data_IF_424322650348
#
_entry.id   IF_424322650348
#
_cell.length_a   1.000
_cell.length_b   1.000
_cell.length_c   1.000
_cell.angle_alpha   90.00
_cell.angle_beta   90.00
_cell.angle_gamma   90.00
#
_symmetry.space_group_name_H-M   'P 1'
#
loop_
_entity.id
_entity.type
_entity.pdbx_description
1 polymer ?
#
# COMPACT_ATOMS: atom_id res chain seq x y z
N UNK A 1 11.48 -21.09 29.37
CA UNK A 1 10.02 -20.96 29.09
C UNK A 1 9.95 -20.18 28.41
N UNK A 2 9.49 -20.54 27.36
CA UNK A 2 8.70 -19.49 26.01
C UNK A 2 8.17 -17.88 26.35
N UNK A 3 8.61 -16.95 26.17
CA UNK A 3 7.30 -15.83 26.42
C UNK A 3 6.28 -15.54 25.11
N UNK A 4 5.61 -15.64 25.48
CA UNK A 4 4.09 -14.50 24.65
C UNK A 4 4.35 -13.77 23.56
N UNK A 5 4.48 -14.42 22.59
CA UNK A 5 4.60 -12.93 21.68
C UNK A 5 3.27 -12.20 21.87
N UNK A 6 3.98 -10.88 22.24
CA UNK A 6 2.62 -9.68 22.46
C UNK A 6 1.78 -9.35 21.50
N UNK A 7 0.76 -8.53 21.55
CA UNK A 7 0.35 -8.04 20.44
C UNK A 7 0.96 -6.97 19.88
N UNK A 8 0.56 -5.85 19.40
CA UNK A 8 1.59 -4.99 18.63
C UNK A 8 0.96 -4.19 17.90
N UNK A 9 0.88 -2.82 18.06
CA UNK A 9 0.66 -1.93 16.94
C UNK A 9 1.38 -0.63 17.11
N UNK A 10 1.97 -0.20 15.52
CA UNK A 10 3.18 0.32 15.13
C UNK A 10 2.80 1.42 14.34
N UNK A 11 2.75 2.95 13.86
CA UNK A 11 2.35 3.94 13.36
C UNK A 11 3.43 4.80 13.36
N UNK A 12 2.96 5.27 11.98
CA UNK A 12 4.31 7.10 11.67
C UNK A 12 4.19 7.79 13.09
N UNK A 13 4.67 8.55 13.38
CA UNK A 13 4.58 9.01 14.63
C UNK A 13 3.48 10.25 14.33
N UNK A 14 3.39 11.00 12.80
CA UNK A 14 2.51 11.65 12.28
C UNK A 14 1.78 11.37 11.00
N UNK A 15 0.52 11.58 11.07
CA UNK A 15 0.29 11.53 9.79
C UNK A 15 -0.84 12.69 9.46
N UNK A 16 -0.39 13.67 8.48
CA UNK A 16 -1.09 15.00 7.98
C UNK A 16 -1.70 14.48 6.84
N UNK A 17 -2.93 15.55 6.53
CA UNK A 17 -3.76 15.11 5.39
C UNK A 17 -4.87 16.41 5.20
N UNK A 18 -4.32 16.99 4.57
CA UNK A 18 -5.09 18.17 3.81
C UNK A 18 -4.90 18.82 2.52
N UNK A 19 -4.92 20.21 2.11
CA UNK A 19 -4.89 20.20 0.86
C UNK A 19 -3.60 21.29 0.88
N UNK A 20 -2.93 21.62 -0.35
CA UNK A 20 -1.80 21.63 -0.08
C UNK A 20 -0.65 22.06 0.71
N UNK A 21 -0.86 21.05 1.25
CA UNK A 21 0.66 20.65 2.02
C UNK A 21 2.27 20.73 1.44
N UNK A 22 2.00 20.37 0.52
CA UNK A 22 3.47 20.78 -0.52
C UNK A 22 4.35 21.83 0.06
N UNK A 23 3.18 23.02 -0.20
CA UNK A 23 3.62 24.66 0.05
C UNK A 23 4.38 24.81 1.45
N UNK A 24 3.64 23.88 2.30
CA UNK A 24 3.99 23.53 4.05
C UNK A 24 5.09 22.62 4.33
N UNK A 25 5.89 22.32 3.58
CA UNK A 25 6.67 21.24 3.78
C UNK A 25 7.47 21.53 5.36
N UNK A 26 7.79 23.41 5.07
CA UNK A 26 8.70 23.61 6.36
C UNK A 26 8.23 23.57 7.27
N UNK A 27 6.91 23.24 7.76
CA UNK A 27 6.31 23.12 9.05
C UNK A 27 6.38 21.94 9.69
N UNK A 28 6.28 20.84 8.68
CA UNK A 28 6.38 19.42 8.80
C UNK A 28 8.23 18.88 8.90
N UNK A 29 8.76 19.27 8.19
CA UNK A 29 10.29 18.82 8.00
C UNK A 29 10.62 19.55 9.04
N UNK A 30 10.16 20.92 9.57
CA UNK A 30 11.17 21.50 11.02
C UNK A 30 11.26 20.96 11.74
N UNK A 31 10.45 19.95 12.48
CA UNK A 31 10.60 18.74 13.51
C UNK A 31 11.18 17.82 13.57
N UNK A 32 11.65 17.79 12.62
CA UNK A 32 12.58 16.39 12.35
C UNK A 32 14.30 16.60 11.94
N UNK A 33 14.44 17.82 11.71
CA UNK A 33 15.65 18.46 10.55
C UNK A 33 15.75 19.54 10.42
N UNK A 34 17.33 20.45 10.13
CA UNK A 34 16.94 21.78 9.30
C UNK A 34 17.88 21.80 7.99
N UNK A 35 18.07 20.43 7.89
CA UNK A 35 19.11 20.14 6.46
C UNK A 35 18.55 18.86 5.82
N UNK A 36 17.54 19.72 4.61
CA UNK A 36 16.70 17.99 4.25
C UNK A 36 17.39 17.61 2.71
N UNK A 37 17.68 16.03 2.63
CA UNK A 37 17.91 15.34 1.34
C UNK A 37 16.70 14.96 0.92
N UNK A 38 15.85 16.07 -0.21
CA UNK A 38 14.91 15.12 -0.57
C UNK A 38 14.92 14.60 -2.19
N UNK A 39 14.37 13.40 -1.79
CA UNK A 39 14.55 12.33 -3.20
C UNK A 39 12.84 12.74 -3.79
N UNK A 40 12.77 12.65 -5.08
CA UNK A 40 11.50 12.84 -5.42
C UNK A 40 11.64 12.12 -7.05
N UNK A 41 10.15 11.76 -7.50
CA UNK A 41 9.89 11.57 -8.85
C UNK A 41 10.16 12.59 -9.73
N UNK A 42 10.66 11.74 -11.10
CA UNK A 42 11.14 13.19 -12.10
C UNK A 42 9.71 14.35 -12.36
N UNK A 43 8.56 13.74 -12.46
CA UNK A 43 7.35 14.38 -12.69
C UNK A 43 6.54 15.48 -11.23
N UNK A 44 7.80 15.38 -10.55
CA UNK A 44 7.23 16.47 -9.33
C UNK A 44 7.90 16.79 -9.16
N UNK A 45 9.26 17.26 -9.56
CA UNK A 45 10.37 18.08 -9.21
C UNK A 45 9.61 19.70 -9.30
N UNK A 46 9.49 19.68 -11.16
CA UNK A 46 9.20 21.52 -11.10
C UNK A 46 8.16 21.40 -9.94
N UNK A 47 7.13 20.52 -9.62
CA UNK A 47 6.65 21.44 -7.96
C UNK A 47 6.90 21.92 -7.02
N UNK A 48 7.99 20.56 -6.48
CA UNK A 48 9.02 21.33 -5.45
C UNK A 48 9.82 22.36 -5.86
N UNK A 49 10.58 22.29 -6.63
CA UNK A 49 11.09 24.05 -7.05
C UNK A 49 9.98 25.23 -6.79
N UNK A 50 8.75 25.26 -7.44
CA UNK A 50 8.01 26.20 -7.32
C UNK A 50 7.25 26.42 -6.13
N UNK A 51 6.94 25.15 -5.40
CA UNK A 51 6.18 24.99 -4.64
C UNK A 51 6.83 25.09 -2.78
N UNK A 52 7.65 24.18 -2.94
CA UNK A 52 8.28 24.04 -1.30
C UNK A 52 9.47 24.56 -1.12
N UNK A 53 10.51 24.46 -2.17
CA UNK A 53 11.86 24.45 -1.91
C UNK A 53 12.56 26.43 -0.96
N UNK A 54 11.63 27.78 -2.08
CA UNK A 54 11.74 28.91 -1.43
C UNK A 54 11.14 28.99 0.53
N UNK A 55 9.94 28.13 0.80
CA UNK A 55 9.40 28.28 1.84
C UNK A 55 10.47 27.35 2.63
N UNK A 56 11.23 26.17 2.61
CA UNK A 56 12.27 25.93 3.04
C UNK A 56 13.00 26.51 3.46
N UNK A 57 13.90 27.07 2.46
CA UNK A 57 15.40 28.61 2.71
C UNK A 57 14.73 28.99 3.98
N UNK A 58 13.38 30.12 3.11
CA UNK A 58 12.73 31.17 4.09
C UNK A 58 12.85 30.90 5.44
N UNK A 59 12.51 29.53 5.64
CA UNK A 59 12.65 29.15 7.33
C UNK A 59 13.74 28.43 7.84
N UNK A 60 14.92 28.94 6.98
CA UNK A 60 16.06 28.17 7.51
C UNK A 60 16.51 26.81 7.73
N UNK A 61 15.90 25.74 6.59
CA UNK A 61 16.39 24.52 6.15
C UNK A 61 16.98 24.41 4.81
N UNK A 62 17.98 24.00 5.30
CA UNK A 62 19.18 24.02 3.81
C UNK A 62 18.47 22.64 3.59
N UNK A 63 18.41 22.81 1.73
CA UNK A 63 18.10 21.32 1.27
C UNK A 63 19.03 21.36 -0.32
N UNK A 64 18.85 19.88 -0.40
CA UNK A 64 18.89 19.43 -1.88
C UNK A 64 17.63 18.11 -1.99
N UNK A 65 17.70 18.82 -3.20
CA UNK A 65 16.66 18.01 -4.55
C UNK A 65 17.39 16.79 -5.48
N UNK A 66 17.44 15.51 -5.17
CA UNK A 66 17.39 14.76 -6.18
C UNK A 66 16.58 13.96 -6.99
N UNK A 67 16.73 13.46 -7.99
CA UNK A 67 15.82 12.65 -8.80
C UNK A 67 16.00 11.04 -8.51
N UNK A 68 14.62 10.75 -8.17
CA UNK A 68 14.66 9.37 -7.93
C UNK A 68 15.15 8.37 -9.34
N UNK A 69 15.81 7.84 -9.58
CA UNK A 69 16.36 6.90 -11.23
C UNK A 69 14.91 5.65 -11.22
N UNK A 70 13.73 5.39 -10.92
CA UNK A 70 13.18 4.53 -11.07
C UNK A 70 12.98 3.19 -10.42
N UNK A 71 13.79 2.39 -10.06
CA UNK A 71 13.86 1.39 -9.27
C UNK A 71 14.60 1.40 -8.18
N UNK A 72 13.70 1.18 -6.73
CA UNK A 72 13.82 1.11 -5.49
C UNK A 72 15.13 -0.26 -5.51
N UNK A 73 16.79 0.14 -6.34
CA UNK A 73 17.02 -0.91 -5.99
C UNK A 73 18.26 -0.85 -5.04
N UNK A 74 18.97 -1.54 -4.43
CA UNK A 74 20.61 -1.26 -3.42
C UNK A 74 21.69 -0.54 -4.38
N UNK A 75 21.91 0.02 -5.57
CA UNK A 75 22.41 0.59 -6.10
C UNK A 75 22.01 1.93 -6.31
N UNK A 76 20.46 2.18 -6.46
CA UNK A 76 19.74 3.48 -6.09
C UNK A 76 20.07 4.16 -4.81
N UNK A 77 19.74 3.14 -3.66
CA UNK A 77 19.42 3.91 -2.33
C UNK A 77 21.03 4.07 -2.04
N UNK A 78 22.11 3.19 -2.43
CA UNK A 78 23.42 3.82 -1.77
C UNK A 78 24.29 4.97 -2.83
N UNK A 79 23.69 4.72 -3.49
CA UNK A 79 23.92 6.51 -4.69
C UNK A 79 23.14 7.83 -4.25
N UNK A 80 21.77 7.75 -3.43
CA UNK A 80 21.13 8.75 -2.75
C UNK A 80 21.38 8.70 -1.62
N UNK A 81 22.48 7.54 -0.41
CA UNK A 81 22.73 7.81 0.22
C UNK A 81 24.00 8.51 0.52
N UNK A 82 24.56 7.91 -0.15
CA UNK A 82 26.17 8.77 -0.70
C UNK A 82 26.01 10.18 -1.05
N UNK A 83 25.12 10.77 -1.19
CA UNK A 83 24.45 12.34 -1.93
C UNK A 83 23.77 13.17 -0.52
N UNK A 84 23.19 11.96 0.21
CA UNK A 84 22.97 13.05 1.73
C UNK A 84 23.90 12.88 2.07
N UNK A 85 24.67 12.19 2.42
CA UNK A 85 26.02 11.98 3.62
C UNK A 85 26.74 13.16 2.85
N UNK A 86 26.86 13.48 1.30
CA UNK A 86 27.96 14.51 1.44
C UNK A 86 27.11 16.08 1.43
N UNK A 87 25.67 15.92 1.43
CA UNK A 87 24.70 17.49 1.72
C UNK A 87 25.18 17.56 3.50
N UNK A 88 25.04 16.44 4.17
CA UNK A 88 25.30 16.53 5.69
C UNK A 88 24.17 16.72 6.22
N UNK A 89 22.74 16.09 5.72
CA UNK A 89 21.69 16.35 5.23
C UNK A 89 21.39 15.61 7.10
N UNK A 90 20.06 15.86 7.71
CA UNK A 90 19.77 15.43 9.03
C UNK A 90 18.50 14.71 8.75
N UNK A 91 17.87 15.11 7.54
CA UNK A 91 16.49 14.41 7.59
C UNK A 91 16.02 14.13 5.67
N UNK A 92 14.80 12.82 5.70
CA UNK A 92 15.62 12.48 4.51
C UNK A 92 13.81 13.12 3.83
N UNK A 93 13.46 13.50 2.83
CA UNK A 93 11.94 13.36 2.36
C UNK A 93 11.75 12.63 1.16
N UNK A 94 11.08 12.33 1.27
CA UNK A 94 10.41 11.30 -0.33
C UNK A 94 9.41 11.74 -0.36
N UNK A 95 8.80 12.35 -2.07
CA UNK A 95 8.41 12.90 -2.49
C UNK A 95 7.73 11.91 -4.22
N UNK A 96 7.00 10.92 -4.28
CA UNK A 96 6.80 10.77 -5.23
C UNK A 96 5.82 9.38 -5.06
N UNK A 97 5.59 8.55 -5.62
CA UNK A 97 4.93 6.83 -5.54
C UNK A 97 5.65 5.79 -4.94
N UNK A 98 5.25 4.84 -4.58
CA UNK A 98 5.84 3.69 -3.65
C UNK A 98 6.97 3.49 -3.71
N UNK A 99 7.53 3.19 -5.11
CA UNK A 99 9.23 3.18 -4.97
C UNK A 99 9.62 3.95 -4.74
N UNK A 100 9.80 5.18 -4.53
CA UNK A 100 10.61 6.41 -4.18
C UNK A 100 10.62 6.38 -2.82
N UNK A 101 9.06 6.40 -2.35
CA UNK A 101 8.43 6.31 -0.86
C UNK A 101 9.37 5.26 0.05
N UNK A 102 9.66 4.11 -0.70
CA UNK A 102 9.94 2.97 -0.35
C UNK A 102 11.92 3.25 -0.43
N UNK A 103 12.60 3.52 -1.14
CA UNK A 103 13.91 4.37 -1.19
C UNK A 103 14.27 5.32 -0.28
N UNK A 104 13.56 6.63 -0.11
CA UNK A 104 13.66 7.25 0.60
C UNK A 104 13.62 6.57 2.04
N UNK A 105 12.93 5.93 2.62
CA UNK A 105 12.54 4.77 4.14
C UNK A 105 14.19 4.16 4.28
N UNK A 106 14.84 3.64 2.64
CA UNK A 106 15.78 2.37 2.97
C UNK A 106 17.04 3.77 2.80
N UNK A 107 17.25 4.54 2.36
CA UNK A 107 18.10 5.62 2.60
C UNK A 107 18.27 6.35 4.30
N UNK A 108 16.81 6.95 4.69
CA UNK A 108 17.16 7.08 5.93
C UNK A 108 17.24 6.45 7.08
N UNK A 109 17.54 4.47 7.07
CA UNK A 109 17.19 3.74 7.44
C UNK A 109 19.04 3.72 7.87
N UNK A 110 19.33 3.76 5.94
CA UNK A 110 20.89 2.98 6.34
C UNK A 110 21.88 4.37 6.72
N UNK A 111 21.36 5.60 6.82
CA UNK A 111 21.79 6.89 7.59
C UNK A 111 21.60 7.22 8.90
N UNK A 112 20.50 6.35 9.42
CA UNK A 112 20.10 6.97 10.49
C UNK A 112 18.80 8.09 10.82
N UNK A 113 18.62 8.26 10.28
CA UNK A 113 18.22 10.01 10.39
C UNK A 113 16.35 9.80 9.92
N UNK A 114 15.63 10.28 10.47
CA UNK A 114 14.09 10.68 10.44
C UNK A 114 13.97 10.79 8.92
N UNK A 115 12.69 10.26 8.77
CA UNK A 115 12.04 10.50 7.49
C UNK A 115 10.48 10.86 6.92
N UNK A 116 10.62 11.73 6.50
CA UNK A 116 8.93 12.44 6.07
C UNK A 116 8.68 11.90 4.43
N UNK A 117 7.56 11.76 4.50
CA UNK A 117 6.90 11.03 3.08
C UNK A 117 5.97 12.08 2.47
N UNK A 118 6.26 12.24 1.58
CA UNK A 118 4.60 12.84 0.81
C UNK A 118 3.95 12.19 -0.41
N UNK A 119 3.19 10.97 -0.33
CA UNK A 119 3.02 10.49 -1.39
C UNK A 119 2.08 11.29 -2.64
N UNK A 120 2.53 11.12 -3.38
CA UNK A 120 1.29 11.69 -4.68
C UNK A 120 0.74 11.12 -5.41
N UNK A 121 0.40 9.56 -5.88
CA UNK A 121 -0.26 8.18 -5.41
C UNK A 121 -1.25 8.04 -4.64
N UNK A 122 -2.16 7.74 -4.33
CA UNK A 122 -2.90 6.86 -3.22
C UNK A 122 -2.80 5.07 -3.19
N UNK A 123 -1.93 4.90 -4.20
CA UNK A 123 -2.51 3.43 -4.99
C UNK A 123 -2.08 2.04 -4.38
N UNK A 124 -1.32 2.37 -3.11
CA UNK A 124 -1.17 1.41 -1.90
C UNK A 124 -0.99 1.50 -0.97
N UNK A 125 -0.97 1.22 0.47
CA UNK A 125 -1.00 1.38 1.55
C UNK A 125 -0.08 1.07 2.08
N UNK A 126 1.28 1.48 1.28
CA UNK A 126 2.91 1.43 1.66
C UNK A 126 3.10 2.42 2.14
N UNK A 127 2.65 3.58 2.27
CA UNK A 127 3.22 4.94 2.77
C UNK A 127 3.96 4.52 3.95
N UNK A 128 2.65 4.21 5.12
CA UNK A 128 2.62 4.10 6.53
C UNK A 128 3.73 3.24 7.14
N UNK A 129 3.89 1.93 6.32
CA UNK A 129 4.96 1.25 6.94
C UNK A 129 6.15 0.81 6.84
N UNK A 130 6.64 0.18 8.00
CA UNK A 130 7.99 -0.17 8.19
C UNK A 130 8.35 -0.77 7.14
N UNK A 131 8.65 -0.67 6.39
CA UNK A 131 8.83 -1.69 4.92
C UNK A 131 9.14 -1.30 3.79
N UNK A 132 10.16 -1.61 3.22
CA UNK A 132 10.81 -1.31 1.61
C UNK A 132 11.00 -2.29 1.07
N UNK A 133 9.90 -2.35 0.10
CA UNK A 133 10.34 -3.52 -0.93
C UNK A 133 11.98 -3.22 -1.70
N UNK A 134 12.58 -3.84 -2.31
CA UNK A 134 14.05 -3.70 -2.70
C UNK A 134 13.92 -4.63 -4.35
N UNK A 135 14.04 -4.10 -5.40
CA UNK A 135 14.19 -4.60 -6.50
C UNK A 135 15.70 -4.43 -7.20
N UNK A 136 15.84 -5.31 -8.30
CA UNK A 136 16.99 -5.29 -8.81
C UNK A 136 16.77 -4.14 -9.84
N UNK A 137 17.92 -4.06 -10.65
CA UNK A 137 18.06 -2.94 -11.25
C UNK A 137 17.47 -3.08 -12.32
N UNK A 138 16.96 -3.94 -12.97
CA UNK A 138 16.15 -4.27 -14.29
C UNK A 138 14.83 -4.55 -13.72
N UNK A 139 14.30 -4.42 -12.32
CA UNK A 139 13.19 -4.43 -11.73
C UNK A 139 12.47 -5.81 -11.32
N UNK A 140 13.11 -6.58 -10.99
CA UNK A 140 12.75 -7.75 -10.91
C UNK A 140 12.52 -7.57 -8.73
N UNK A 141 11.53 -8.26 -8.42
CA UNK A 141 11.92 -8.54 -6.87
C UNK A 141 12.92 -9.18 -6.28
N UNK A 142 13.48 -8.52 -5.61
CA UNK A 142 14.83 -9.19 -4.88
C UNK A 142 14.60 -9.65 -3.50
N UNK A 143 14.08 -8.17 -2.41
CA UNK A 143 14.10 -8.81 -1.46
C UNK A 143 12.91 -7.66 0.04
N UNK A 144 12.31 -8.21 1.07
CA UNK A 144 11.93 -7.46 1.72
C UNK A 144 12.75 -6.31 2.93
N UNK A 145 13.33 -5.06 2.91
CA UNK A 145 13.73 -4.78 4.18
C UNK A 145 12.55 -4.15 5.17
N UNK A 146 13.06 -5.03 6.21
CA UNK A 146 12.07 -4.76 7.59
C UNK A 146 12.58 -3.61 8.18
N UNK A 147 12.09 -2.79 8.43
CA UNK A 147 12.75 -1.52 9.86
C UNK A 147 11.96 -1.41 10.67
N UNK A 148 12.91 -1.15 11.38
CA UNK A 148 12.88 -0.65 12.90
C UNK A 148 11.36 0.03 13.57
N UNK A 149 11.52 1.19 12.36
CA UNK A 149 10.24 2.12 12.79
C UNK A 149 9.69 2.23 11.41
N UNK A 150 8.30 3.08 11.50
CA UNK A 150 7.61 3.99 10.89
C UNK A 150 8.43 4.82 10.46
N UNK A 151 7.77 5.63 9.06
CA UNK A 151 8.22 7.01 8.73
C UNK A 151 7.73 8.02 9.83
N UNK A 152 8.59 9.11 10.39
CA UNK A 152 8.29 9.94 10.88
C UNK A 152 6.93 10.35 11.00
N UNK A 153 6.95 10.99 9.44
CA UNK A 153 5.66 11.49 9.48
C UNK A 153 5.54 11.24 7.84
N UNK A 154 3.75 11.28 7.31
CA UNK A 154 3.32 10.62 6.35
C UNK A 154 2.62 11.91 6.17
N UNK A 155 2.74 12.30 4.62
CA UNK A 155 1.68 13.96 4.69
C UNK A 155 1.06 13.69 3.11
N UNK A 156 -0.25 13.19 3.18
CA UNK A 156 -1.35 13.51 2.08
C UNK A 156 -1.78 14.84 1.79
N UNK A 157 -0.98 15.56 0.74
CA UNK A 157 -1.82 16.52 0.41
C UNK A 157 -2.93 15.84 -0.51
N UNK A 158 -3.79 16.59 -0.23
CA UNK A 158 -5.37 15.90 -1.31
C UNK A 158 -5.16 16.67 -2.83
N UNK A 159 -4.69 17.83 -2.76
CA UNK A 159 -4.96 18.16 -4.18
C UNK A 159 -3.69 17.75 -5.37
N UNK A 160 -2.68 17.16 -4.57
CA UNK A 160 -1.90 16.38 -5.03
C UNK A 160 -2.05 15.16 -5.95
N UNK A 161 -3.09 14.53 -4.71
CA UNK A 161 -3.37 12.74 -5.15
C UNK A 161 -4.67 13.17 -5.74
N UNK A 162 -5.21 14.02 -5.79
CA UNK A 162 -6.84 14.24 -6.81
C UNK A 162 -6.24 14.74 -7.76
N UNK A 163 -5.45 15.24 -8.53
CA UNK A 163 -4.57 15.36 -9.91
C UNK A 163 -4.15 14.24 -10.33
N UNK A 164 -3.85 12.90 -9.54
CA UNK A 164 -3.09 12.21 -10.22
C UNK A 164 -4.49 11.30 -10.97
N UNK A 165 -3.86 10.36 -11.75
CA UNK A 165 -4.32 9.42 -13.02
C UNK A 165 -5.67 8.64 -11.72
N UNK A 166 -6.93 8.78 -12.11
CA UNK A 166 -8.16 8.12 -11.24
C UNK A 166 -7.83 6.38 -10.76
N UNK A 167 -6.71 5.82 -12.26
CA UNK A 167 -6.89 4.49 -12.23
C UNK A 167 -5.73 3.80 -10.50
N UNK A 168 -5.03 4.84 -10.41
CA UNK A 168 -4.30 4.53 -9.13
C UNK A 168 -4.95 4.68 -8.17
N UNK A 169 -5.53 5.99 -8.12
CA UNK A 169 -6.76 5.98 -6.43
C UNK A 169 -7.16 4.79 -6.40
N UNK A 170 -7.86 4.15 -7.76
CA UNK A 170 -8.90 2.88 -7.43
C UNK A 170 -7.91 1.80 -7.63
N UNK A 171 -6.91 1.48 -7.60
CA UNK A 171 -6.37 0.70 -7.00
C UNK A 171 -5.92 0.52 -5.70
N UNK A 172 -5.60 1.64 -5.05
CA UNK A 172 -5.70 2.09 -3.47
C UNK A 172 -6.76 1.77 -2.77
N UNK A 173 -8.08 2.09 -3.76
CA UNK A 173 -9.11 1.71 -2.66
C UNK A 173 -9.16 -0.12 -2.65
N UNK A 174 -8.94 -1.11 -3.74
CA UNK A 174 -8.50 -1.95 -4.11
C UNK A 174 -7.71 -2.94 -2.61
N UNK A 175 -6.31 -2.10 -2.33
CA UNK A 175 -5.52 -2.77 -1.52
C UNK A 175 -6.23 -2.36 -0.14
N UNK A 176 -7.21 -1.46 -0.10
CA UNK A 176 -7.02 -1.14 0.91
C UNK A 176 -8.99 -1.89 1.63
N UNK A 177 -9.35 -2.45 0.30
CA UNK A 177 -10.14 -3.14 1.38
C UNK A 177 -10.09 -4.40 1.48
N UNK A 178 -9.04 -4.80 0.95
CA UNK A 178 -8.67 -6.53 1.70
C UNK A 178 -8.44 -6.16 2.97
N UNK A 179 -7.74 -4.97 3.19
CA UNK A 179 -7.21 -4.84 4.36
C UNK A 179 -8.45 -5.43 5.85
N UNK A 180 -9.56 -4.79 5.77
CA UNK A 180 -10.23 -5.31 7.26
C UNK A 180 -10.25 -7.32 7.12
N UNK A 181 -10.44 -7.17 5.99
CA UNK A 181 -10.82 -9.04 5.90
C UNK A 181 -10.12 -9.98 6.21
N UNK A 182 -8.54 -9.75 5.73
CA UNK A 182 -7.69 -10.15 6.35
C UNK A 182 -7.01 -9.71 7.61
N UNK A 183 -7.56 -9.01 8.47
CA UNK A 183 -6.88 -8.67 9.46
C UNK A 183 -7.80 -9.09 10.77
N UNK A 184 -9.32 -9.59 9.96
CA UNK A 184 -10.33 -10.07 10.30
C UNK A 184 -9.67 -11.97 10.36
N UNK A 185 -9.24 -12.14 9.66
CA UNK A 185 -9.02 -13.62 9.29
C UNK A 185 -7.73 -13.88 10.51
N UNK A 186 -6.83 -12.81 10.27
CA UNK A 186 -5.32 -12.65 11.15
C UNK A 186 -5.99 -13.39 12.71
N UNK A 187 -6.59 -12.07 12.96
CA UNK A 187 -7.06 -11.83 14.01
C UNK A 187 -8.08 -13.65 14.80
N UNK A 188 -8.99 -13.75 14.15
CA UNK A 188 -9.31 -14.94 14.52
C UNK A 188 -8.22 -16.50 14.56
N UNK A 189 -7.77 -16.64 13.67
CA UNK A 189 -6.53 -17.29 13.78
C UNK A 189 -5.34 -16.87 15.02
N UNK A 190 -5.31 -15.88 15.48
CA UNK A 190 -4.42 -15.21 16.37
C UNK A 190 -3.26 -15.70 15.50
N UNK A 191 -2.90 -15.40 14.52
CA UNK A 191 -1.68 -15.38 13.42
C UNK A 191 -0.54 -14.00 13.86
N UNK A 192 -0.16 -13.94 12.79
CA UNK A 192 1.14 -13.00 12.71
C UNK A 192 0.82 -12.23 11.82
N UNK A 193 1.11 -10.53 12.16
CA UNK A 193 1.23 -9.13 11.90
C UNK A 193 2.42 -9.03 11.07
N UNK A 194 2.75 -7.78 10.32
CA UNK A 194 3.69 -7.88 9.34
C UNK A 194 4.88 -7.57 10.52
N UNK A 195 4.25 -6.85 11.74
CA UNK A 195 6.14 -7.13 12.80
C UNK A 195 6.03 -8.03 13.40
N UNK A 196 5.51 -9.02 12.71
CA UNK A 196 5.99 -10.67 13.67
C UNK A 196 5.57 -10.50 14.73
N UNK A 197 4.61 -9.81 15.15
CA UNK A 197 3.82 -10.05 16.63
C UNK A 197 2.08 -10.61 16.22
N UNK A 198 1.40 -10.27 17.84
CA UNK A 198 -0.01 -11.10 17.01
C UNK A 198 -0.96 -9.24 16.93
N UNK A 199 -1.57 -9.69 16.47
CA UNK A 199 -2.77 -8.86 15.99
C UNK A 199 -3.42 -8.41 17.05
N UNK A 200 -3.83 -7.20 17.41
CA UNK A 200 -5.11 -6.66 18.70
C UNK A 200 -6.20 -6.29 18.19
N UNK A 201 -6.64 -6.12 19.52
CA UNK A 201 -8.00 -5.59 19.05
C UNK A 201 -8.21 -4.19 18.22
N UNK A 202 -7.23 -3.57 18.74
CA UNK A 202 -6.44 -2.09 18.11
C UNK A 202 -6.59 -1.96 16.49
N UNK A 203 -5.53 -2.96 16.20
CA UNK A 203 -5.31 -3.21 14.75
C UNK A 203 -6.87 -3.35 13.91
N UNK A 204 -7.25 -4.44 14.74
CA UNK A 204 -8.95 -4.89 13.81
C UNK A 204 -9.83 -3.92 13.71
N UNK A 205 -10.18 -2.89 14.71
CA UNK A 205 -10.52 -1.91 14.55
C UNK A 205 -10.44 -0.38 13.57
N UNK A 206 -9.21 -0.53 13.62
CA UNK A 206 -8.13 0.25 12.46
C UNK A 206 -8.81 -0.24 11.12
N UNK A 207 -8.58 -1.36 10.86
CA UNK A 207 -8.86 -1.88 9.07
C UNK A 207 -10.79 -1.97 9.48
N UNK A 208 -11.12 -2.16 10.38
CA UNK A 208 -12.16 -2.41 10.44
C UNK A 208 -12.95 -0.51 9.99
N UNK A 209 -12.50 0.45 10.66
CA UNK A 209 -13.03 1.38 10.13
C UNK A 209 -12.64 1.59 8.70
N UNK A 210 -11.62 1.51 8.20
CA UNK A 210 -10.81 1.22 6.56
C UNK A 210 -12.30 1.01 5.78
N UNK A 211 -12.78 -0.26 6.05
CA UNK A 211 -13.59 -0.63 5.30
C UNK A 211 -14.85 -0.28 5.61
N UNK A 212 -15.33 0.59 6.62
CA UNK A 212 -16.57 1.43 6.93
C UNK A 212 -16.30 3.11 5.86
N UNK A 213 -15.10 3.35 6.12
CA UNK A 213 -14.84 4.77 4.63
C UNK A 213 -14.76 4.44 3.52
N UNK A 214 -14.88 2.90 2.83
CA UNK A 214 -14.57 2.79 1.72
C UNK A 214 -16.16 2.48 1.24
N UNK A 215 -16.74 1.90 2.38
CA UNK A 215 -18.11 1.71 2.04
C UNK A 215 -19.16 2.76 2.07
N UNK A 216 -18.77 3.75 2.73
CA UNK A 216 -19.02 5.26 2.69
C UNK A 216 -19.45 6.14 1.91
N UNK A 217 -18.21 6.04 1.33
CA UNK A 217 -17.40 7.42 0.54
C UNK A 217 -17.04 6.81 -0.67
N UNK A 218 -16.98 5.66 -1.13
CA UNK A 218 -16.26 5.35 -2.94
C UNK A 218 -16.91 5.95 -3.85
N UNK A 219 -18.54 5.96 -3.98
CA UNK A 219 -19.09 6.41 -5.35
C UNK A 219 -19.14 8.02 -4.82
N UNK A 220 -18.85 8.78 -3.65
CA UNK A 220 -18.52 9.92 -3.98
C UNK A 220 -16.95 10.28 -4.37
N UNK A 221 -15.92 9.33 -3.60
CA UNK A 221 -14.43 9.68 -4.14
C UNK A 221 -14.11 9.71 -4.95
N UNK A 222 -15.13 8.16 -5.85
CA UNK A 222 -14.34 8.23 -7.57
C UNK A 222 -14.80 9.48 -8.33
N UNK A 223 -15.90 9.75 -8.36
CA UNK A 223 -16.27 10.73 -8.68
C UNK A 223 -15.13 12.22 -8.64
N UNK A 224 -15.24 12.20 -7.32
CA UNK A 224 -13.76 13.76 -6.79
C UNK A 224 -12.84 13.67 -7.70
N UNK A 225 -12.40 12.30 -7.89
CA UNK A 225 -10.99 12.07 -8.31
C UNK A 225 -11.20 12.41 -9.97
N UNK A 226 -12.18 11.87 -10.38
CA UNK A 226 -12.29 11.76 -12.00
C UNK A 226 -12.54 13.32 -12.33
N UNK A 227 -12.96 14.03 -11.82
CA UNK A 227 -13.24 15.74 -11.79
C UNK A 227 -12.18 16.54 -10.79
N UNK A 228 -10.79 16.01 -10.47
CA UNK A 228 -9.85 16.77 -10.17
C UNK A 228 -10.30 17.43 -9.03
N UNK A 229 -11.17 17.45 -8.24
CA UNK A 229 -11.49 18.22 -7.24
C UNK A 229 -11.62 17.32 -5.75
N UNK A 230 -10.85 17.89 -4.75
CA UNK A 230 -10.84 17.88 -3.51
C UNK A 230 -12.13 17.76 -2.58
N UNK A 231 -12.90 16.93 -1.89
CA UNK A 231 -14.48 16.82 -1.16
C UNK A 231 -14.19 16.43 0.28
N UNK A 232 -14.62 16.08 0.73
CA UNK A 232 -14.45 15.40 2.21
C UNK A 232 -15.00 14.16 1.88
N UNK A 233 -15.21 13.66 0.86
CA UNK A 233 -15.28 11.95 0.76
C UNK A 233 -13.96 11.75 0.25
N UNK A 234 -13.22 12.34 -0.55
CA UNK A 234 -11.90 12.14 -1.06
C UNK A 234 -10.94 12.13 0.08
N UNK A 235 -11.07 13.13 1.08
CA UNK A 235 -10.43 13.24 2.06
C UNK A 235 -10.49 11.58 3.22
N UNK A 236 -12.21 11.39 3.15
CA UNK A 236 -11.78 10.18 3.93
C UNK A 236 -11.23 9.25 3.29
N UNK A 237 -11.52 8.85 1.94
CA UNK A 237 -10.90 7.97 1.23
C UNK A 237 -9.36 7.48 1.42
N UNK A 238 -8.83 9.01 1.39
CA UNK A 238 -7.33 8.81 1.41
C UNK A 238 -6.77 8.81 2.30
N UNK A 239 -7.79 8.97 3.71
CA UNK A 239 -7.15 9.04 4.72
C UNK A 239 -7.52 7.26 5.38
N UNK A 240 -8.43 6.57 4.75
CA UNK A 240 -9.02 5.56 4.29
C UNK A 240 -7.12 4.01 3.62
N UNK A 241 -7.29 4.82 2.46
CA UNK A 241 -6.35 4.20 1.97
C UNK A 241 -4.63 4.21 2.20
N UNK A 242 -4.78 5.29 2.73
CA UNK A 242 -3.22 5.44 3.23
C UNK A 242 -2.69 5.27 4.90
N UNK A 243 -3.48 5.80 5.10
CA UNK A 243 -3.24 5.58 6.59
C UNK A 243 -3.84 4.40 7.44
N UNK A 244 -5.04 4.39 7.35
CA UNK A 244 -5.56 3.31 8.33
C UNK A 244 -5.43 1.68 7.20
N UNK A 245 -5.56 1.64 6.11
CA UNK A 245 -5.02 0.61 5.54
C UNK A 245 -3.83 0.33 5.81
N UNK A 246 -2.44 1.11 5.74
CA UNK A 246 -1.11 0.93 6.29
C UNK A 246 -1.01 0.12 7.93
N UNK A 247 -1.73 0.98 8.19
CA UNK A 247 -1.72 1.22 9.98
C UNK A 247 -2.88 0.01 10.70
N UNK A 248 -3.61 -0.87 9.36
CA UNK A 248 -4.28 -1.60 9.90
C UNK A 248 -4.11 -3.20 9.22
N UNK A 249 -3.46 -2.94 8.33
CA UNK A 249 -2.32 -4.25 7.43
C UNK A 249 -1.43 -4.27 8.67
N UNK A 250 -0.75 -3.58 8.72
CA UNK A 250 0.65 -4.02 9.47
C UNK A 250 0.30 -4.30 10.90
N UNK A 251 -0.81 -3.83 11.60
CA UNK A 251 -0.61 -4.34 13.21
C UNK A 251 -1.98 -5.18 12.89
N UNK A 252 -2.77 -5.33 12.03
CA UNK A 252 -3.72 -6.51 11.77
C UNK A 252 -3.16 -7.68 11.07
N UNK A 253 -2.42 -7.95 10.20
CA UNK A 253 -1.74 -8.97 9.55
C UNK A 253 -2.91 -9.09 8.44
N UNK A 254 -1.96 -9.45 7.40
CA UNK A 254 -2.54 -10.54 6.03
C UNK A 254 -2.85 -11.55 5.79
N UNK A 255 -3.61 -12.33 5.09
CA UNK A 255 -3.99 -13.52 5.17
C UNK A 255 -4.01 -14.08 3.30
N UNK A 256 -5.42 -14.55 3.13
CA UNK A 256 -5.23 -15.01 1.63
C UNK A 256 -5.29 -14.17 0.65
N UNK A 257 -5.75 -13.07 0.72
CA UNK A 257 -6.15 -11.93 -0.67
C UNK A 257 -4.57 -11.70 -0.60
N UNK A 258 -3.32 -11.24 0.11
CA UNK A 258 -2.17 -10.80 -0.19
C UNK A 258 -1.40 -12.44 -0.80
N UNK A 259 -1.47 -13.32 -0.51
CA UNK A 259 -1.04 -14.70 -0.71
C UNK A 259 -1.55 -15.22 -2.13
N UNK A 260 -2.80 -15.14 -2.51
CA UNK A 260 -2.99 -15.14 -3.77
C UNK A 260 -2.52 -13.95 -4.88
N UNK A 261 -2.47 -12.81 -4.70
CA UNK A 261 -1.60 -11.55 -5.16
C UNK A 261 0.06 -12.17 -5.06
N UNK A 262 0.27 -12.35 -4.32
CA UNK A 262 1.61 -13.24 -4.42
C UNK A 262 1.86 -14.44 -5.41
N UNK A 263 1.17 -14.82 -5.05
CA UNK A 263 0.83 -16.08 -6.53
C UNK A 263 0.86 -15.78 -7.84
N UNK A 264 0.44 -14.32 -8.03
CA UNK A 264 -0.49 -14.27 -9.10
C UNK A 264 1.17 -13.63 -9.93
N UNK A 265 1.93 -13.29 -9.37
CA UNK A 265 3.34 -12.61 -10.12
C UNK A 265 3.80 -13.61 -10.73
N UNK A 266 3.51 -15.35 -10.82
CA UNK A 266 3.87 -15.81 -11.26
C UNK A 266 3.25 -16.03 -12.90
N UNK A 267 2.37 -15.40 -12.98
CA UNK A 267 1.16 -15.32 -14.42
C UNK A 267 1.85 -13.75 -14.94
N UNK A 268 2.18 -13.87 -16.56
CA UNK A 268 3.29 -13.12 -17.30
C UNK A 268 2.40 -11.65 -17.29
N UNK A 269 0.82 -12.59 -18.10
CA UNK A 269 0.02 -12.26 -18.30
C UNK A 269 -0.41 -10.42 -17.39
N UNK A 270 -0.42 -10.89 -16.21
CA UNK A 270 -1.43 -9.84 -15.29
C UNK A 270 0.02 -8.77 -14.96
N UNK A 271 1.48 -9.07 -15.12
CA UNK A 271 1.63 -7.87 -14.89
C UNK A 271 1.41 -6.51 -15.13
N UNK A 272 0.85 -6.02 -16.26
CA UNK A 272 0.33 -5.19 -16.20
C UNK A 272 -1.07 -4.36 -14.98
N UNK A 273 -1.37 -5.22 -14.75
CA UNK A 273 -2.58 -5.08 -13.36
C UNK A 273 -1.39 -4.30 -12.28
N UNK A 274 -2.35 -3.27 -11.81
CA UNK A 274 -2.13 -2.91 -10.61
C UNK A 274 -1.94 -3.80 -9.36
N UNK A 275 -1.14 -3.14 -7.87
CA UNK A 275 -1.21 -3.89 -6.71
C UNK A 275 -2.36 -4.34 -6.52
N UNK A 276 -3.49 -3.36 -6.06
CA UNK A 276 -4.64 -3.52 -5.59
C UNK A 276 -5.81 -4.07 -6.02
N UNK A 277 -5.43 -3.93 -7.77
CA UNK A 277 -6.46 -4.70 -9.12
C UNK A 277 -6.31 -6.12 -8.64
N UNK A 278 -5.03 -6.49 -8.48
CA UNK A 278 -4.85 -8.31 -8.13
C UNK A 278 -5.38 -8.22 -6.73
N UNK A 279 -5.05 -7.45 -5.68
CA UNK A 279 -5.38 -7.75 -4.37
C UNK A 279 -7.09 -7.73 -3.98
N UNK A 280 -7.74 -7.29 -4.94
CA UNK A 280 -9.16 -7.23 -4.92
C UNK A 280 -9.55 -9.20 -5.42
N UNK A 281 -8.98 -9.48 -6.35
CA UNK A 281 -9.09 -10.81 -7.17
C UNK A 281 -8.57 -12.00 -5.68
N UNK A 282 -7.47 -11.56 -5.36
CA UNK A 282 -7.44 -11.98 -3.97
C UNK A 282 -8.30 -12.43 -3.04
N UNK A 283 -9.11 -11.15 -2.83
CA UNK A 283 -10.17 -10.72 -1.71
C UNK A 283 -11.42 -11.93 -2.22
N UNK A 284 -11.65 -11.80 -3.13
CA UNK A 284 -12.46 -12.54 -3.99
C UNK A 284 -12.34 -13.78 -3.55
N UNK A 285 -11.29 -14.25 -4.05
CA UNK A 285 -10.61 -16.08 -3.56
C UNK A 285 -11.01 -15.75 -2.17
N UNK A 286 -10.60 -15.20 -1.01
CA UNK A 286 -10.29 -14.90 0.41
C UNK A 286 -12.17 -15.11 0.59
N UNK A 287 -13.02 -14.78 0.53
CA UNK A 287 -14.59 -14.42 0.87
C UNK A 287 -15.23 -15.61 0.81
N UNK A 288 -14.63 -16.44 -0.53
CA UNK A 288 -14.96 -17.75 -0.69
C UNK A 288 -14.80 -18.92 -0.08
N UNK A 289 -13.28 -18.78 0.22
CA UNK A 289 -12.70 -19.71 0.82
C UNK A 289 -13.30 -19.62 2.34
N UNK A 290 -13.72 -18.46 2.96
CA UNK A 290 -14.39 -18.52 4.24
C UNK A 290 -15.68 -18.60 4.01
N UNK A 291 -16.46 -19.20 2.53
CA UNK A 291 -17.71 -19.17 2.73
C UNK A 291 -18.94 -17.94 3.04
N UNK A 292 -18.00 -17.10 2.66
CA UNK A 292 -18.56 -15.38 3.78
C UNK A 292 -20.16 -15.50 3.33
N UNK A 293 -21.03 -14.71 4.03
CA UNK A 293 -22.13 -14.62 3.69
C UNK A 293 -22.19 -13.70 2.53
N UNK A 294 -23.58 -13.74 1.77
CA UNK A 294 -23.60 -13.09 0.50
C UNK A 294 -23.92 -12.12 0.85
N UNK A 295 -24.54 -11.27 1.98
CA UNK A 295 -24.26 -9.85 1.67
C UNK A 295 -23.17 -9.22 1.64
N UNK A 296 -21.98 -9.58 2.75
CA UNK A 296 -21.16 -9.25 2.72
C UNK A 296 -20.19 -9.45 1.53
N UNK A 297 -19.90 -10.33 0.97
CA UNK A 297 -19.55 -10.37 -0.78
C UNK A 297 -20.29 -9.31 -1.60
N UNK A 298 -21.67 -9.23 -1.43
CA UNK A 298 -22.37 -8.01 -2.49
C UNK A 298 -22.09 -6.53 -2.00
N UNK A 299 -21.54 -6.86 -0.94
CA UNK A 299 -21.23 -5.24 -0.45
C UNK A 299 -20.02 -5.01 -1.10
N UNK A 300 -18.46 -5.94 -1.49
CA UNK A 300 -17.73 -5.69 -1.84
C UNK A 300 -18.07 -5.92 -2.83
N UNK A 301 -18.27 -6.46 -3.96
CA UNK A 301 -18.44 -6.42 -5.14
C UNK A 301 -19.49 -5.13 -5.65
N UNK A 302 -20.24 -4.88 -4.90
CA UNK A 302 -20.55 -3.32 -4.95
C UNK A 302 -19.67 -1.78 -4.88
N UNK A 303 -18.45 -2.10 -4.43
CA UNK A 303 -17.06 -1.44 -4.15
C UNK A 303 -15.90 -1.53 -5.18
N UNK A 304 -16.08 -2.66 -5.91
CA UNK A 304 -15.02 -2.88 -6.70
C UNK A 304 -15.24 -2.58 -8.06
N UNK A 305 -17.15 -3.26 -7.90
CA UNK A 305 -17.60 -2.22 -9.59
C UNK A 305 -17.54 -0.48 -9.23
N UNK A 306 -17.60 0.16 -8.28
CA UNK A 306 -17.79 1.39 -8.09
C UNK A 306 -16.86 2.16 -8.59
N UNK A 307 -15.49 1.19 -8.13
CA UNK A 307 -14.37 1.81 -8.23
C UNK A 307 -13.89 1.76 -9.72
N UNK A 308 -14.38 0.95 -10.41
CA UNK A 308 -14.07 0.27 -11.92
C UNK A 308 -12.90 -0.45 -11.89
N UNK A 309 -13.09 -1.23 -10.72
CA UNK A 309 -11.87 -2.41 -10.71
C UNK A 309 -12.58 -3.25 -11.25
N UNK A 310 -11.62 -4.33 -11.59
CA UNK A 310 -11.39 -5.37 -12.11
C UNK A 310 -12.40 -6.84 -11.26
N UNK A 311 -13.11 -7.60 -11.82
CA UNK A 311 -13.57 -9.02 -11.19
C UNK A 311 -13.36 -9.68 -11.76
N UNK A 312 -12.72 -10.12 -12.72
CA UNK A 312 -12.53 -11.19 -13.14
C UNK A 312 -11.43 -10.92 -13.97
N UNK A 313 -10.86 -12.01 -14.15
CA UNK A 313 -9.53 -12.51 -14.62
C UNK A 313 -9.39 -11.73 -16.16
N UNK A 314 -10.37 -12.20 -16.95
CA UNK A 314 -10.23 -11.43 -18.21
C UNK A 314 -9.92 -9.66 -18.02
N UNK A 315 -10.74 -9.25 -17.11
CA UNK A 315 -10.74 -7.95 -16.67
C UNK A 315 -9.30 -7.24 -16.58
N UNK A 316 -8.39 -8.48 -16.09
CA UNK A 316 -7.38 -7.89 -15.53
C UNK A 316 -5.75 -7.89 -16.91
N UNK A 317 -6.71 -8.36 -17.78
CA UNK A 317 -5.66 -8.83 -18.76
C UNK A 317 -5.43 -10.38 -19.25
N UNK A 318 -5.78 -11.53 -18.47
CA UNK A 318 -5.42 -12.61 -18.88
C UNK A 318 -6.46 -13.08 -20.07
N UNK A 319 -5.83 -13.54 -21.14
CA UNK A 319 -6.49 -13.88 -22.06
C UNK A 319 -6.53 -15.12 -22.10
N UNK A 320 -5.55 -16.17 -21.64
CA UNK A 320 -5.58 -17.83 -21.66
C UNK A 320 -5.72 -18.23 -20.88
N UNK A 321 -6.29 -18.92 -19.68
CA UNK A 321 -6.27 -19.59 -18.66
C UNK A 321 -5.77 -20.99 -19.09
N UNK A 322 -4.68 -21.25 -18.31
CA UNK A 322 -4.00 -22.35 -17.89
C UNK A 322 -4.08 -23.64 -16.99
N UNK A 323 -4.35 -24.21 -16.68
CA UNK A 323 -4.45 -24.45 -15.24
C UNK A 323 -3.32 -24.55 -14.58
N UNK A 324 -2.38 -25.50 -15.12
CA UNK A 324 -0.94 -25.63 -14.42
C UNK A 324 -0.07 -23.93 -14.01
N UNK A 325 -0.57 -23.29 -14.92
CA UNK A 325 -0.13 -21.84 -14.35
C UNK A 325 -0.85 -21.45 -12.87
N UNK A 326 -2.21 -21.46 -13.57
CA UNK A 326 -2.79 -21.34 -11.99
C UNK A 326 -2.46 -22.55 -10.55
N UNK A 327 -2.23 -23.58 -11.11
CA UNK A 327 -1.84 -24.61 -9.56
C UNK A 327 -0.60 -23.90 -8.53
N UNK A 328 0.05 -23.42 -10.03
CA UNK A 328 1.09 -22.76 -9.70
C UNK A 328 0.75 -21.42 -8.80
N UNK A 329 0.21 -20.98 -8.87
CA UNK A 329 -0.52 -19.43 -8.47
C UNK A 329 -1.00 -20.09 -7.03
N UNK A 330 -1.20 -21.01 -6.86
CA UNK A 330 -1.98 -22.07 -5.95
C UNK A 330 -0.59 -22.24 -5.08
N UNK A 331 0.16 -22.76 -5.29
CA UNK A 331 1.09 -23.39 -4.65
C UNK A 331 1.92 -22.47 -3.90
N UNK A 332 2.33 -21.42 -4.74
CA UNK A 332 2.91 -20.30 -4.28
C UNK A 332 2.02 -19.29 -3.11
N UNK A 333 0.82 -19.24 -3.53
CA UNK A 333 -0.02 -18.87 -2.34
C UNK A 333 -0.55 -19.80 -1.14
N UNK A 334 -0.35 -20.68 -1.16
CA UNK A 334 -0.20 -22.04 -0.06
C UNK A 334 1.04 -21.93 0.54
N UNK A 335 2.41 -21.55 0.09
CA UNK A 335 3.73 -21.60 0.54
C UNK A 335 4.00 -21.85 2.11
N UNK A 336 4.38 -22.43 2.95
CA UNK A 336 4.83 -22.15 4.19
C UNK A 336 5.41 -21.04 4.47
N UNK A 337 4.85 -20.19 5.39
CA UNK A 337 5.21 -18.35 5.57
C UNK A 337 4.39 -17.68 5.01
N UNK A 338 3.92 -17.86 4.21
CA UNK A 338 3.01 -16.86 3.47
C UNK A 338 2.03 -16.56 4.25
N UNK A 339 1.10 -15.59 4.20
CA UNK A 339 0.05 -15.11 4.97
C UNK A 339 -0.87 -16.06 5.04
N UNK A 340 -0.89 -17.14 3.77
CA UNK A 340 -2.06 -18.03 3.69
C UNK A 340 -2.26 -18.38 5.10
N UNK A 341 -1.27 -19.06 5.76
CA UNK A 341 -0.92 -19.24 6.88
C UNK A 341 -1.82 -18.67 8.36
N UNK A 342 -2.29 -17.86 8.20
CA UNK A 342 -2.82 -16.58 9.09
C UNK A 342 -4.66 -17.07 8.54
N UNK A 343 -4.95 -17.34 7.89
CA UNK A 343 -6.36 -17.66 7.56
C UNK A 343 -6.80 -18.99 8.88
N UNK A 344 -8.36 -18.96 9.49
CA UNK A 344 -8.48 -19.52 10.52
C UNK A 344 -8.89 -20.58 10.03
N UNK A 345 -9.38 -21.47 9.11
CA UNK A 345 -9.27 -22.80 9.25
C UNK A 345 -7.76 -23.35 7.48
N UNK A 346 -7.78 -24.53 7.70
CA UNK A 346 -6.51 -24.94 7.37
C UNK A 346 -7.24 -24.87 5.35
N UNK A 347 -6.03 -24.23 4.55
CA UNK A 347 -6.52 -24.20 2.85
C UNK A 347 -5.79 -25.07 2.21
N UNK A 348 -6.00 -25.73 1.23
CA UNK A 348 -4.94 -26.08 0.53
C UNK A 348 -5.13 -26.01 -0.84
N UNK A 349 -3.81 -26.14 -1.22
CA UNK A 349 -3.87 -26.20 -2.67
C UNK A 349 -5.04 -25.81 -3.69
N UNK A 350 -5.53 -27.25 -3.54
CA UNK A 350 -6.50 -27.72 -4.29
C UNK A 350 -7.81 -26.49 -4.05
N UNK A 351 -8.01 -26.02 -2.99
CA UNK A 351 -9.19 -24.93 -2.20
C UNK A 351 -9.03 -23.74 -3.33
N UNK A 352 -7.55 -23.18 -3.62
CA UNK A 352 -7.45 -22.40 -3.93
C UNK A 352 -7.71 -22.69 -5.50
N UNK A 353 -7.43 -23.60 -5.65
CA UNK A 353 -7.22 -24.15 -7.35
C UNK A 353 -8.53 -23.97 -7.98
N UNK A 354 -9.11 -24.07 -7.56
CA UNK A 354 -10.40 -24.27 -7.16
C UNK A 354 -11.08 -23.05 -8.13
N UNK A 355 -10.37 -22.45 -8.16
CA UNK A 355 -10.58 -21.77 -8.72
C UNK A 355 -12.19 -21.56 -8.15
N UNK A 356 -11.84 -21.69 -6.82
CA UNK A 356 -12.92 -21.06 -6.00
C UNK A 356 -12.73 -19.49 -6.87
N UNK A 357 -11.95 -18.63 -6.78
CA UNK A 357 -12.04 -17.29 -7.51
C UNK A 357 -12.70 -17.08 -8.91
N UNK A 358 -12.74 -18.21 -9.08
CA UNK A 358 -12.79 -18.23 -10.89
C UNK A 358 -14.39 -18.48 -11.01
N UNK A 359 -14.91 -19.30 -10.20
CA UNK A 359 -16.38 -19.19 -10.16
C UNK A 359 -16.51 -18.09 -9.47
N UNK A 360 -16.13 -17.55 -8.75
CA UNK A 360 -16.96 -16.12 -8.06
C UNK A 360 -17.18 -15.34 -9.47
N UNK A 361 -15.97 -14.98 -10.00
CA UNK A 361 -15.68 -14.07 -10.81
C UNK A 361 -16.66 -14.30 -12.50
N UNK A 362 -16.55 -15.01 -12.33
CA UNK A 362 -17.94 -16.09 -13.59
C UNK A 362 -19.05 -15.25 -13.36
N UNK A 363 -19.78 -16.08 -11.93
CA UNK A 363 -20.78 -15.98 -11.43
C UNK A 363 -21.14 -13.97 -11.71
N UNK A 364 -20.48 -13.20 -11.33
CA UNK A 364 -20.49 -11.67 -11.15
C UNK A 364 -20.46 -11.42 -12.65
N UNK A 365 -19.41 -11.41 -13.73
CA UNK A 365 -18.95 -11.58 -14.87
C UNK A 365 -20.98 -11.50 -15.41
N UNK A 366 -21.58 -12.85 -15.31
CA UNK A 366 -22.54 -13.07 -15.62
C UNK A 366 -23.85 -12.40 -15.48
N UNK A 367 -23.64 -11.48 -14.41
CA UNK A 367 -24.83 -10.57 -14.06
C UNK A 367 -24.80 -9.13 -14.22
N UNK A 368 -23.19 -8.66 -14.96
CA UNK A 368 -23.14 -8.13 -16.23
C UNK A 368 -24.31 -7.82 -17.58
#
# INVERSE_FOLDING_TARGET
>A
MSTAVPRTVTSPKKFIIGKGLLSQMHEYVHDFGDNAFIIADEFILGRLEDEALTGLEQNGISNQLEKFNYECSEAEIQRLAALAEQAHSNVIVGVGGGKTLDAAKAVAFHLKHPVVLYPTIASTDAPCTALSVIYTEAGEFERYLFLPQNPDAVIADTSIIAAAPARFFAAGIGDALATYFEARACYQADGVNLVLKKPSRTGLGLAQLCYQLLSENVAAAMDAVNNKIVTPALEQTIEATIYLSGVGAEAGGLAAAHAVNNGMSAVAELHGAQHGEKVVFGLLTQLVLENAPQSEIDNVVRIIKTAGLPLTLADMGLKHFCEEEWRKVAEIACAEGDTMGNMPMAISVDDVXXXAANAMAERYRRQD
#
